data_IF_786182357499
#
_entry.id   IF_786182357499
#
_cell.length_a   1.000
_cell.length_b   1.000
_cell.length_c   1.000
_cell.angle_alpha   90.00
_cell.angle_beta   90.00
_cell.angle_gamma   90.00
#
_symmetry.space_group_name_H-M   'P 1'
#
loop_
_entity.id
_entity.type
_entity.pdbx_description
1 polymer ?
#
# COMPACT_ATOMS: atom_id res chain seq x y z
N UNK A 1 42.27 -51.56 14.59
CA UNK A 1 42.00 -52.11 13.01
C UNK A 1 40.98 -50.62 12.67
N UNK A 2 41.95 -49.97 11.99
CA UNK A 2 42.15 -48.75 11.47
C UNK A 2 41.49 -48.13 9.86
N UNK A 3 41.47 -47.32 9.71
CA UNK A 3 40.36 -46.42 8.92
C UNK A 3 40.31 -46.38 7.33
N UNK A 4 39.17 -46.00 6.75
CA UNK A 4 39.45 -45.49 5.29
C UNK A 4 38.20 -44.29 5.22
N UNK A 5 39.17 -43.06 5.04
CA UNK A 5 39.81 -42.51 3.45
C UNK A 5 38.71 -42.01 2.56
N UNK A 6 38.11 -40.97 2.82
CA UNK A 6 36.72 -39.91 2.06
C UNK A 6 37.25 -38.93 1.20
N UNK A 7 37.63 -38.81 -0.01
CA UNK A 7 37.93 -38.25 -0.83
C UNK A 7 37.51 -36.92 -1.29
N UNK A 8 38.18 -35.45 -0.97
CA UNK A 8 37.72 -34.39 -1.31
C UNK A 8 37.33 -34.49 -3.11
N UNK A 9 36.26 -33.35 -3.17
CA UNK A 9 35.64 -33.19 -4.56
C UNK A 9 36.69 -31.90 -5.07
N UNK A 10 37.60 -32.80 -6.29
CA UNK A 10 38.04 -31.40 -6.87
C UNK A 10 37.80 -30.08 -7.90
N UNK A 11 37.83 -29.06 -7.38
CA UNK A 11 37.45 -27.76 -8.30
C UNK A 11 38.00 -28.12 -9.75
N UNK A 12 36.97 -28.63 -10.48
CA UNK A 12 37.09 -28.22 -12.05
C UNK A 12 37.29 -26.68 -12.72
N UNK A 13 37.62 -26.50 -13.61
CA UNK A 13 38.12 -25.41 -14.17
C UNK A 13 37.11 -24.56 -14.92
N UNK A 14 36.62 -22.83 -14.53
CA UNK A 14 35.63 -22.07 -15.12
C UNK A 14 35.94 -22.17 -16.26
N UNK A 15 35.46 -22.45 -17.77
CA UNK A 15 35.45 -21.72 -19.11
C UNK A 15 34.95 -20.52 -19.22
N UNK A 16 36.53 -19.74 -19.56
CA UNK A 16 36.34 -18.53 -20.48
C UNK A 16 35.50 -18.30 -21.56
N UNK A 17 34.98 -17.01 -21.74
CA UNK A 17 34.67 -16.36 -22.80
C UNK A 17 33.11 -16.98 -23.63
N UNK A 18 32.19 -16.14 -23.30
CA UNK A 18 31.25 -15.97 -23.97
C UNK A 18 31.18 -14.45 -24.95
N UNK A 19 31.50 -14.92 -26.45
CA UNK A 19 31.55 -13.68 -27.42
C UNK A 19 29.96 -13.29 -27.53
N UNK A 20 30.13 -12.02 -27.44
CA UNK A 20 29.23 -11.12 -27.99
C UNK A 20 29.12 -11.21 -29.01
N UNK A 21 27.86 -11.66 -29.62
CA UNK A 21 27.19 -11.76 -31.30
C UNK A 21 26.83 -10.74 -31.22
N UNK A 22 27.12 -10.25 -32.64
CA UNK A 22 26.80 -8.63 -33.33
C UNK A 22 25.62 -8.61 -33.69
N UNK A 23 24.41 -7.33 -33.10
CA UNK A 23 23.52 -7.59 -33.92
C UNK A 23 23.45 -7.37 -35.54
N UNK A 24 22.69 -8.08 -35.96
CA UNK A 24 22.22 -8.48 -37.76
C UNK A 24 22.11 -6.92 -37.63
N UNK A 25 22.36 -6.49 -38.89
CA UNK A 25 21.83 -5.39 -39.64
C UNK A 25 20.45 -5.96 -40.28
N UNK A 26 19.53 -4.72 -39.76
CA UNK A 26 18.33 -4.67 -40.75
C UNK A 26 18.42 -3.64 -41.80
N UNK A 27 17.78 -4.69 -42.84
CA UNK A 27 18.59 -3.77 -44.36
C UNK A 27 17.16 -2.46 -44.85
N UNK A 28 17.93 -1.49 -44.95
CA UNK A 28 17.18 -0.26 -45.60
C UNK A 28 17.18 -0.75 -46.96
N UNK A 29 16.42 -0.94 -48.15
CA UNK A 29 16.12 -0.71 -49.37
C UNK A 29 15.94 0.94 -49.90
N UNK A 30 17.10 1.31 -50.51
CA UNK A 30 17.11 2.31 -51.25
C UNK A 30 17.55 3.89 -50.89
N UNK A 31 18.76 3.40 -50.42
CA UNK A 31 20.07 4.99 -50.39
C UNK A 31 21.19 4.73 -50.65
N UNK A 32 21.76 5.11 -51.70
CA UNK A 32 22.98 4.73 -51.70
C UNK A 32 24.31 5.52 -50.53
N UNK A 33 24.40 4.44 -49.59
CA UNK A 33 24.93 5.29 -48.36
C UNK A 33 26.84 4.70 -48.81
N UNK A 34 27.70 5.43 -49.30
CA UNK A 34 29.06 5.43 -49.42
C UNK A 34 29.76 5.56 -48.26
N UNK A 35 30.20 4.18 -47.85
CA UNK A 35 31.03 4.37 -46.78
C UNK A 35 32.29 3.87 -47.29
N UNK A 36 32.86 5.14 -46.27
CA UNK A 36 34.62 5.35 -46.51
C UNK A 36 35.28 5.19 -45.00
N UNK A 37 35.44 3.96 -45.45
CA UNK A 37 36.24 3.06 -44.27
C UNK A 37 38.28 3.80 -44.31
N UNK A 38 38.38 4.74 -42.78
CA UNK A 38 39.88 4.58 -42.96
C UNK A 38 39.51 4.10 -41.62
N UNK A 39 40.71 3.02 -41.56
CA UNK A 39 41.18 2.39 -40.56
C UNK A 39 40.20 2.47 -38.85
N UNK A 40 39.35 1.69 -39.04
CA UNK A 40 38.43 1.77 -37.41
C UNK A 40 37.67 2.67 -37.32
N UNK A 41 37.44 4.04 -38.25
CA UNK A 41 36.21 4.58 -37.79
C UNK A 41 35.40 4.96 -38.64
N UNK A 42 34.20 4.25 -38.21
CA UNK A 42 32.63 4.64 -39.34
C UNK A 42 32.08 6.03 -38.76
N UNK A 43 32.48 6.45 -39.86
CA UNK A 43 32.34 8.17 -40.23
C UNK A 43 30.28 7.73 -40.40
N UNK A 44 29.78 8.10 -39.91
CA UNK A 44 27.84 8.22 -40.14
C UNK A 44 28.48 9.59 -40.92
N UNK A 45 27.24 9.40 -42.11
CA UNK A 45 27.05 10.45 -43.15
C UNK A 45 25.53 11.15 -42.26
N UNK A 46 25.87 12.42 -41.98
CA UNK A 46 24.46 13.07 -41.49
C UNK A 46 24.68 13.52 -40.05
N UNK A 47 25.37 12.74 -39.25
CA UNK A 47 25.51 12.78 -37.56
C UNK A 47 25.65 14.65 -37.61
N UNK A 48 25.53 15.31 -36.74
CA UNK A 48 25.60 16.74 -35.99
C UNK A 48 26.95 16.27 -35.14
N UNK A 49 28.05 17.02 -35.54
CA UNK A 49 29.11 17.10 -34.15
C UNK A 49 28.47 17.79 -33.01
N UNK A 50 29.55 16.92 -31.97
CA UNK A 50 28.75 17.96 -30.38
C UNK A 50 30.34 18.60 -30.32
N UNK A 51 29.86 19.59 -29.11
CA UNK A 51 31.06 20.12 -28.77
C UNK A 51 32.66 19.45 -28.24
N UNK A 52 32.45 18.44 -27.52
CA UNK A 52 33.41 17.65 -27.51
C UNK A 52 34.36 17.42 -28.50
N UNK A 53 33.86 16.78 -29.99
CA UNK A 53 34.26 16.40 -31.33
C UNK A 53 34.97 17.90 -31.47
N UNK A 54 34.38 19.04 -31.43
CA UNK A 54 34.67 20.21 -32.18
C UNK A 54 36.01 20.96 -31.17
N UNK A 55 35.90 20.42 -29.64
CA UNK A 55 37.09 20.54 -29.14
C UNK A 55 38.00 19.61 -29.26
N UNK A 56 38.16 18.75 -29.15
CA UNK A 56 38.83 17.76 -29.72
C UNK A 56 39.81 17.99 -31.38
N UNK A 57 39.31 18.39 -32.18
CA UNK A 57 39.22 18.98 -33.32
C UNK A 57 40.03 20.07 -33.24
N UNK A 58 39.98 21.42 -32.66
CA UNK A 58 40.27 22.73 -32.63
C UNK A 58 41.85 21.89 -31.86
N UNK A 59 42.09 21.39 -30.85
CA UNK A 59 43.37 20.83 -29.92
C UNK A 59 44.48 20.22 -31.65
N UNK A 60 43.63 19.09 -32.06
CA UNK A 60 44.59 18.26 -33.04
C UNK A 60 45.04 19.37 -33.95
N UNK A 61 44.45 20.27 -34.60
CA UNK A 61 44.51 21.38 -35.47
C UNK A 61 45.52 22.15 -35.25
N UNK A 62 46.18 22.44 -34.29
CA UNK A 62 47.19 23.02 -33.86
C UNK A 62 48.67 22.26 -34.43
N UNK A 63 48.54 21.07 -34.39
CA UNK A 63 49.48 20.18 -34.95
C UNK A 63 49.40 19.16 -36.07
N UNK A 64 48.41 19.41 -36.43
CA UNK A 64 47.91 18.10 -38.25
C UNK A 64 47.17 19.08 -38.99
N UNK A 65 47.06 18.75 -39.84
CA UNK A 65 46.14 19.21 -41.39
C UNK A 65 44.62 18.98 -41.06
N UNK A 66 43.60 20.05 -41.19
CA UNK A 66 42.38 20.00 -41.30
C UNK A 66 41.57 18.47 -41.74
N UNK A 67 42.21 18.04 -42.34
CA UNK A 67 41.91 16.34 -42.95
C UNK A 67 42.62 15.01 -41.81
N UNK A 68 43.60 15.47 -41.14
CA UNK A 68 44.08 14.64 -40.32
C UNK A 68 43.51 14.91 -38.54
N UNK A 69 43.18 15.99 -38.53
CA UNK A 69 42.27 16.68 -37.21
C UNK A 69 41.05 16.21 -37.31
N UNK A 70 40.43 16.01 -38.82
CA UNK A 70 39.08 15.41 -38.53
C UNK A 70 38.96 14.01 -38.60
N UNK A 71 39.82 13.22 -38.90
CA UNK A 71 39.59 11.83 -39.16
C UNK A 71 39.46 11.50 -37.88
N UNK A 72 41.01 11.91 -36.77
CA UNK A 72 40.82 11.77 -35.36
C UNK A 72 39.51 12.39 -34.41
N UNK A 73 39.16 13.30 -34.80
CA UNK A 73 38.09 13.95 -34.08
C UNK A 73 36.51 12.96 -34.90
N UNK A 74 36.38 11.96 -35.43
CA UNK A 74 35.40 11.52 -36.14
C UNK A 74 34.32 12.40 -36.87
N UNK A 75 34.40 12.87 -38.11
CA UNK A 75 34.07 13.72 -39.09
C UNK A 75 34.58 14.05 -40.02
N UNK A 76 33.81 14.38 -41.10
CA UNK A 76 34.15 14.41 -42.32
C UNK A 76 34.94 15.83 -42.88
N UNK A 77 36.15 15.79 -43.74
CA UNK A 77 36.79 16.61 -43.81
C UNK A 77 35.99 17.82 -44.19
N UNK A 78 35.01 18.07 -45.20
CA UNK A 78 33.43 19.06 -45.19
C UNK A 78 33.51 19.36 -43.89
N UNK A 79 32.68 18.88 -43.01
CA UNK A 79 32.58 19.40 -41.61
C UNK A 79 34.10 20.14 -40.99
N UNK A 80 35.16 20.36 -41.42
CA UNK A 80 36.38 20.69 -40.79
C UNK A 80 36.66 22.13 -41.26
N UNK A 81 35.87 22.44 -42.98
CA UNK A 81 36.42 23.50 -43.55
C UNK A 81 35.16 24.21 -42.80
N UNK A 82 34.10 23.80 -42.35
CA UNK A 82 33.25 24.67 -42.15
C UNK A 82 33.13 24.75 -40.69
N UNK A 83 34.23 24.09 -39.93
CA UNK A 83 34.53 24.52 -38.83
C UNK A 83 35.65 25.91 -38.89
N UNK A 84 36.55 25.26 -39.79
CA UNK A 84 37.41 26.15 -39.93
C UNK A 84 36.90 28.13 -40.38
N UNK A 85 35.52 28.01 -41.36
CA UNK A 85 35.12 29.28 -41.46
C UNK A 85 34.21 29.94 -40.59
N UNK A 86 33.65 28.81 -39.49
CA UNK A 86 32.72 29.50 -38.60
C UNK A 86 33.09 28.68 -36.96
N UNK A 87 34.35 28.72 -36.45
CA UNK A 87 34.79 27.83 -35.12
C UNK A 87 33.75 28.15 -33.74
N UNK A 88 32.74 28.80 -33.85
CA UNK A 88 31.87 28.60 -32.60
C UNK A 88 31.41 26.86 -32.72
N UNK A 89 31.17 26.67 -31.35
CA UNK A 89 30.41 25.33 -30.88
C UNK A 89 29.38 25.32 -31.74
N UNK A 90 28.97 23.82 -31.64
CA UNK A 90 27.48 23.55 -32.09
C UNK A 90 26.21 24.06 -30.66
N UNK A 91 26.34 23.99 -29.81
CA UNK A 91 26.35 24.88 -28.49
C UNK A 91 25.71 26.63 -28.28
N UNK A 92 27.06 27.07 -28.93
CA UNK A 92 26.60 28.42 -29.16
C UNK A 92 26.21 28.56 -30.64
N UNK A 93 25.80 27.74 -31.66
CA UNK A 93 25.34 28.10 -32.76
C UNK A 93 23.94 28.03 -32.78
N UNK A 94 23.76 27.38 -31.41
CA UNK A 94 22.15 27.17 -31.03
C UNK A 94 21.41 28.23 -30.78
N UNK A 95 20.91 28.84 -31.72
CA UNK A 95 19.77 30.33 -30.75
C UNK A 95 19.18 29.39 -30.13
N UNK A 96 18.89 30.37 -28.92
CA UNK A 96 17.87 30.09 -27.83
C UNK A 96 16.54 29.93 -28.17
N UNK A 97 15.85 28.45 -28.30
CA UNK A 97 14.86 28.12 -28.57
C UNK A 97 13.67 28.58 -27.98
N UNK A 98 13.27 30.10 -28.73
CA UNK A 98 11.91 31.01 -28.28
C UNK A 98 10.95 30.26 -28.07
N UNK A 99 10.05 30.99 -27.62
CA UNK A 99 8.76 30.37 -27.48
C UNK A 99 7.91 30.80 -28.65
N UNK A 100 8.02 30.07 -29.99
CA UNK A 100 7.18 29.86 -31.17
C UNK A 100 5.54 30.38 -30.59
N UNK A 101 4.78 30.19 -29.52
CA UNK A 101 3.57 30.75 -29.51
C UNK A 101 3.61 31.97 -28.69
N UNK A 102 2.73 33.35 -28.68
CA UNK A 102 2.31 34.32 -27.65
C UNK A 102 2.10 33.25 -26.03
N UNK A 103 2.02 33.72 -25.35
CA UNK A 103 1.65 33.36 -24.03
C UNK A 103 0.23 33.99 -24.22
N UNK A 104 -0.99 33.20 -23.92
CA UNK A 104 -2.65 33.11 -24.05
C UNK A 104 -3.24 33.96 -22.61
N UNK A 105 -2.06 33.43 -21.59
CA UNK A 105 -2.23 34.52 -20.28
C UNK A 105 -1.95 35.92 -20.26
N UNK A 106 -1.04 36.23 -20.73
CA UNK A 106 0.19 37.56 -20.67
C UNK A 106 -1.15 38.23 -20.36
N UNK A 107 -2.07 38.98 -21.22
CA UNK A 107 -2.98 40.42 -20.81
C UNK A 107 -3.99 39.55 -19.66
N UNK A 108 -4.35 38.70 -19.03
CA UNK A 108 -4.88 38.57 -17.83
C UNK A 108 -4.07 38.34 -16.94
N UNK A 109 -2.83 38.27 -16.71
CA UNK A 109 -1.77 37.78 -15.55
C UNK A 109 -1.71 38.55 -14.60
N UNK A 110 -1.23 39.68 -14.81
CA UNK A 110 -0.29 40.57 -13.98
C UNK A 110 -1.73 41.55 -13.71
N UNK A 111 -2.98 41.59 -14.41
CA UNK A 111 -3.87 42.45 -14.10
C UNK A 111 -5.14 41.54 -13.25
N UNK A 112 -5.02 40.41 -13.35
CA UNK A 112 -6.36 39.76 -12.58
C UNK A 112 -5.96 38.09 -11.86
N UNK A 113 -4.86 37.36 -12.59
CA UNK A 113 -4.86 36.25 -12.00
C UNK A 113 -3.65 36.49 -10.96
N UNK A 114 -2.68 37.22 -10.46
CA UNK A 114 -1.94 37.77 -9.85
C UNK A 114 -2.35 38.16 -8.82
N UNK A 115 -3.63 39.67 -8.09
CA UNK A 115 -4.36 39.97 -7.53
C UNK A 115 -5.52 38.47 -7.08
N UNK A 116 -5.66 38.08 -7.88
CA UNK A 116 -6.53 36.79 -7.34
C UNK A 116 -5.63 35.94 -6.20
N UNK A 117 -4.09 35.33 -6.68
CA UNK A 117 -3.61 34.34 -6.15
C UNK A 117 -3.11 35.32 -4.66
N UNK A 118 -2.88 36.63 -4.97
CA UNK A 118 -2.48 37.35 -3.58
C UNK A 118 -3.59 37.62 -2.73
N UNK A 119 -5.11 37.83 -3.01
CA UNK A 119 -5.74 37.47 -2.03
C UNK A 119 -6.35 36.38 -1.62
N UNK A 120 -6.04 35.30 -2.54
CA UNK A 120 -6.48 34.00 -1.51
C UNK A 120 -5.59 33.27 -2.43
N UNK A 121 -4.52 32.90 -1.37
CA UNK A 121 -3.58 31.98 -1.70
C UNK A 121 -3.44 30.62 -1.72
N UNK A 122 -4.50 30.15 -0.93
CA UNK A 122 -5.37 28.85 -0.89
C UNK A 122 -5.98 28.44 -2.08
N UNK A 123 -6.54 29.30 -2.97
CA UNK A 123 -7.26 29.07 -4.43
C UNK A 123 -7.14 27.89 -5.74
N UNK A 124 -7.76 26.82 -5.53
CA UNK A 124 -7.69 26.23 -6.37
C UNK A 124 -7.73 26.47 -7.74
N UNK A 125 -6.53 26.06 -8.98
CA UNK A 125 -6.66 26.25 -10.34
C UNK A 125 -7.75 26.14 -10.85
N UNK A 126 -8.26 24.81 -10.32
CA UNK A 126 -10.27 24.94 -11.13
C UNK A 126 -10.81 26.33 -10.75
N UNK A 127 -11.02 27.56 -9.68
CA UNK A 127 -11.27 28.63 -9.16
C UNK A 127 -11.14 29.29 -9.93
N UNK A 128 -9.84 29.55 -9.95
CA UNK A 128 -9.02 30.77 -11.10
C UNK A 128 -9.96 30.63 -12.50
N UNK A 129 -9.34 29.17 -12.60
CA UNK A 129 -10.09 28.97 -14.43
C UNK A 129 -11.63 29.43 -14.94
N UNK A 130 -12.64 28.96 -13.50
CA UNK A 130 -13.88 29.41 -13.58
C UNK A 130 -14.26 30.50 -13.45
N UNK A 131 -13.20 31.58 -12.59
CA UNK A 131 -13.95 32.69 -12.88
C UNK A 131 -12.66 33.81 -14.22
N UNK A 132 -11.78 33.02 -15.00
CA UNK A 132 -11.91 33.93 -15.91
C UNK A 132 -12.32 33.37 -17.01
N UNK A 133 -13.05 32.04 -17.01
CA UNK A 133 -13.51 32.25 -18.08
C UNK A 133 -15.11 32.57 -17.83
N UNK A 134 -15.59 32.45 -16.77
CA UNK A 134 -16.49 33.99 -16.30
C UNK A 134 -16.50 35.13 -17.20
N UNK A 135 -15.40 36.12 -16.85
CA UNK A 135 -14.92 36.96 -17.21
C UNK A 135 -14.24 37.18 -18.71
N UNK A 136 -13.66 36.30 -19.36
CA UNK A 136 -13.57 35.72 -20.67
C UNK A 136 -13.99 34.67 -21.34
N UNK A 137 -15.29 34.84 -21.74
CA UNK A 137 -16.01 33.57 -22.73
C UNK A 137 -15.49 33.45 -23.85
N UNK A 138 -14.46 34.08 -24.48
CA UNK A 138 -13.41 33.71 -25.53
C UNK A 138 -12.48 33.25 -25.63
N UNK A 139 -11.82 32.63 -24.46
CA UNK A 139 -11.00 32.32 -23.56
C UNK A 139 -10.54 30.73 -24.37
N UNK A 140 -9.33 30.38 -24.51
CA UNK A 140 -9.17 29.17 -25.20
C UNK A 140 -9.45 28.04 -24.38
N UNK A 141 -10.01 26.77 -24.28
CA UNK A 141 -10.55 26.12 -23.77
C UNK A 141 -9.52 24.84 -23.27
N UNK A 142 -8.26 24.77 -23.96
CA UNK A 142 -6.75 24.17 -23.70
C UNK A 142 -6.19 25.03 -22.63
N UNK A 143 -6.18 26.02 -22.35
CA UNK A 143 -5.64 26.86 -21.71
C UNK A 143 -5.07 26.42 -19.92
N UNK A 144 -6.44 25.23 -19.64
CA UNK A 144 -6.18 25.39 -18.17
C UNK A 144 -4.40 24.61 -17.67
N UNK A 145 -3.75 23.88 -18.58
CA UNK A 145 -2.13 23.45 -18.28
C UNK A 145 -1.39 24.36 -18.13
N UNK A 146 -1.99 25.36 -19.11
CA UNK A 146 -0.69 26.61 -18.75
C UNK A 146 -1.00 27.16 -17.88
N UNK A 147 -1.93 27.99 -17.30
CA UNK A 147 -2.54 28.51 -16.49
C UNK A 147 -1.58 27.42 -15.06
N UNK A 148 -2.50 26.19 -14.97
CA UNK A 148 -1.45 25.61 -14.36
C UNK A 148 -0.27 25.54 -13.83
N UNK A 149 0.77 25.50 -14.67
CA UNK A 149 2.29 25.78 -14.76
C UNK A 149 2.46 26.92 -14.42
N UNK A 150 1.42 28.04 -14.92
CA UNK A 150 1.68 29.56 -14.12
C UNK A 150 1.71 30.10 -12.93
N UNK A 151 0.92 29.25 -12.51
CA UNK A 151 0.34 29.60 -11.09
C UNK A 151 1.44 28.13 -10.02
N UNK A 152 1.75 27.29 -10.72
CA UNK A 152 2.67 26.74 -10.12
C UNK A 152 4.23 27.58 -10.03
N UNK A 153 4.41 27.79 -10.80
CA UNK A 153 5.64 28.84 -11.21
C UNK A 153 5.62 30.05 -10.15
N UNK A 154 4.37 30.49 -10.25
CA UNK A 154 4.07 31.67 -9.28
C UNK A 154 4.37 31.44 -7.79
N UNK A 155 3.63 30.40 -7.69
CA UNK A 155 3.49 30.01 -6.02
C UNK A 155 4.90 29.31 -5.51
N UNK A 156 5.94 29.22 -6.22
CA UNK A 156 7.12 29.11 -6.05
C UNK A 156 8.10 30.00 -5.76
N UNK A 157 7.45 30.70 -6.17
CA UNK A 157 8.40 32.18 -6.25
C UNK A 157 7.88 33.25 -5.30
N UNK A 158 6.14 33.50 -5.35
CA UNK A 158 5.47 34.48 -4.24
C UNK A 158 4.61 33.55 -3.82
N UNK A 159 4.33 32.54 -3.24
CA UNK A 159 3.16 31.60 -2.68
C UNK A 159 4.24 31.78 -1.23
N UNK A 160 2.94 31.16 -0.14
CA UNK A 160 3.41 31.34 0.78
C UNK A 160 4.11 30.04 1.26
N UNK A 161 4.73 29.89 2.60
CA UNK A 161 5.89 28.58 2.50
C UNK A 161 4.88 27.06 2.91
N UNK A 162 5.31 26.32 2.89
CA UNK A 162 4.61 25.53 2.65
C UNK A 162 5.26 23.96 3.87
N UNK A 163 4.40 23.86 4.58
CA UNK A 163 4.52 22.56 5.64
C UNK A 163 5.64 21.51 5.09
N UNK A 164 6.72 21.57 5.48
CA UNK A 164 7.86 20.50 5.51
C UNK A 164 7.35 18.98 5.99
N UNK A 165 7.33 18.04 5.09
CA UNK A 165 7.12 16.54 5.61
C UNK A 165 8.66 16.04 5.94
N UNK A 166 9.06 16.34 7.60
CA UNK A 166 10.60 15.30 7.87
C UNK A 166 9.88 13.91 7.52
N UNK A 167 10.86 13.09 6.86
CA UNK A 167 11.13 11.79 6.44
C UNK A 167 10.79 11.23 8.48
N UNK A 168 10.06 10.78 8.32
CA UNK A 168 10.30 9.53 9.89
C UNK A 168 11.46 8.34 9.63
N UNK A 169 12.14 8.29 10.52
CA UNK A 169 12.79 6.64 10.84
C UNK A 169 12.21 5.97 11.49
N UNK A 170 12.02 4.72 11.32
CA UNK A 170 11.63 3.87 12.41
C UNK A 170 12.25 2.87 12.51
N UNK A 171 13.27 2.80 13.92
CA UNK A 171 14.44 1.80 14.17
C UNK A 171 13.48 0.39 14.11
N UNK A 172 14.21 -0.54 13.43
CA UNK A 172 13.97 -1.93 13.21
C UNK A 172 12.99 -2.50 14.74
N UNK A 173 11.69 -3.25 14.92
CA UNK A 173 11.44 -3.49 16.21
C UNK A 173 11.24 -2.56 17.14
N UNK A 174 10.26 -1.30 16.50
CA UNK A 174 10.09 -0.31 17.51
C UNK A 174 8.48 -0.29 17.41
N UNK A 175 8.09 0.01 16.45
CA UNK A 175 6.45 0.19 15.79
C UNK A 175 6.07 -0.58 15.05
N UNK A 176 4.58 -0.98 15.81
CA UNK A 176 3.60 -1.85 14.95
C UNK A 176 2.29 -0.45 14.82
N UNK A 177 1.84 -0.58 13.56
CA UNK A 177 0.65 0.11 13.33
C UNK A 177 -0.50 -0.94 12.71
N UNK A 178 -1.42 -0.10 13.30
CA UNK A 178 -3.08 -1.37 12.88
C UNK A 178 -4.15 -0.59 12.91
N UNK A 179 -5.22 -0.88 11.90
CA UNK A 179 -6.13 -0.21 11.71
C UNK A 179 -7.37 -0.84 11.39
N UNK A 180 -8.52 -0.71 11.03
CA UNK A 180 -9.34 -1.42 10.67
C UNK A 180 -10.05 -0.53 9.38
N UNK A 181 -10.17 -1.32 7.89
CA UNK A 181 -10.60 -1.33 6.75
C UNK A 181 -11.63 -1.64 6.23
N UNK A 182 -12.64 -0.67 6.10
CA UNK A 182 -13.82 -1.26 5.03
C UNK A 182 -13.33 -2.52 3.86
N UNK A 183 -13.90 -3.51 3.55
CA UNK A 183 -14.00 -4.50 2.57
C UNK A 183 -14.95 -4.89 1.72
N UNK A 184 -15.60 -3.80 1.94
CA UNK A 184 -17.24 -4.34 1.40
C UNK A 184 -17.49 -4.05 -0.15
N UNK A 185 -16.21 -3.05 -0.76
CA UNK A 185 -15.86 -2.48 -2.13
C UNK A 185 -15.57 -4.11 -2.76
N UNK A 186 -14.87 -4.92 -2.18
CA UNK A 186 -13.76 -5.91 -2.76
C UNK A 186 -15.20 -7.42 -3.26
N UNK A 187 -16.61 -6.63 -2.48
CA UNK A 187 -17.97 -7.42 -3.31
C UNK A 187 -17.68 -8.96 -2.84
N UNK A 188 -16.98 -9.04 -1.80
CA UNK A 188 -16.63 -11.36 -1.47
C UNK A 188 -17.90 -11.55 -1.23
N UNK A 189 -18.43 -12.79 -1.54
CA UNK A 189 -19.27 -13.35 -1.32
C UNK A 189 -19.17 -14.84 -0.40
N UNK A 190 -20.16 -15.70 0.16
CA UNK A 190 -19.70 -16.91 1.02
C UNK A 190 -21.07 -17.93 0.47
N UNK A 191 -21.19 -18.89 0.00
CA UNK A 191 -21.64 -19.98 -0.86
C UNK A 191 -22.93 -18.69 -1.30
N UNK A 192 -22.58 -18.21 -2.48
CA UNK A 192 -23.53 -16.54 -3.23
C UNK A 192 -23.88 -15.65 -1.94
N UNK A 193 -23.74 -16.30 -0.82
CA UNK A 193 -24.08 -14.39 0.33
C UNK A 193 -22.79 -13.24 0.15
N UNK A 194 -23.44 -12.09 0.32
CA UNK A 194 -22.64 -11.16 0.17
C UNK A 194 -22.06 -11.02 1.65
N UNK A 195 -20.61 -11.15 1.61
CA UNK A 195 -20.32 -10.73 3.10
C UNK A 195 -19.97 -9.34 3.29
N UNK A 196 -20.68 -8.99 4.30
CA UNK A 196 -20.00 -7.68 5.00
C UNK A 196 -19.31 -7.64 5.87
N UNK A 197 -18.08 -7.27 5.72
CA UNK A 197 -16.81 -7.35 6.93
C UNK A 197 -15.98 -6.14 6.65
N UNK A 198 -14.89 -6.25 7.51
CA UNK A 198 -14.12 -5.19 7.68
C UNK A 198 -12.75 -5.68 7.65
N UNK A 199 -11.46 -5.63 7.52
CA UNK A 199 -10.12 -6.11 7.33
C UNK A 199 -9.49 -5.33 8.73
N UNK A 200 -9.23 -6.14 9.82
CA UNK A 200 -7.99 -5.44 10.41
C UNK A 200 -7.10 -5.75 9.88
N UNK A 201 -6.07 -4.46 9.79
CA UNK A 201 -4.56 -4.47 9.04
C UNK A 201 -3.61 -4.09 9.96
N UNK A 202 -2.62 -4.95 10.46
CA UNK A 202 -1.37 -4.82 11.37
C UNK A 202 -0.20 -4.39 9.93
N UNK A 203 0.45 -3.69 10.51
CA UNK A 203 1.76 -3.43 9.62
C UNK A 203 3.23 -2.64 10.65
N UNK A 204 4.32 -3.30 10.01
CA UNK A 204 5.53 -3.27 10.86
C UNK A 204 5.90 -1.52 10.31
N UNK A 205 6.43 -0.37 11.06
CA UNK A 205 6.64 0.48 10.42
C UNK A 205 7.94 0.55 9.83
N UNK A 206 9.14 -0.17 10.15
CA UNK A 206 10.70 -0.74 9.76
C UNK A 206 10.06 -1.12 8.21
N UNK A 207 10.57 -2.58 9.02
CA UNK A 207 10.47 -3.79 7.17
C UNK A 207 9.01 -3.45 6.48
N UNK A 208 7.91 -2.86 7.50
CA UNK A 208 6.65 -3.41 6.50
C UNK A 208 5.88 -4.48 6.11
N UNK A 209 6.32 -5.09 7.15
CA UNK A 209 5.65 -6.56 7.21
C UNK A 209 3.98 -6.21 7.70
N UNK A 210 3.24 -7.13 7.05
CA UNK A 210 1.99 -7.33 7.24
C UNK A 210 1.54 -8.42 7.39
N UNK A 211 -0.22 -8.12 8.48
CA UNK A 211 -0.98 -9.45 8.59
C UNK A 211 -2.49 -8.51 8.74
N UNK A 212 -3.37 -8.89 7.45
CA UNK A 212 -4.59 -8.58 7.89
C UNK A 212 -5.90 -9.85 8.53
N UNK A 213 -6.15 -9.51 9.21
CA UNK A 213 -7.71 -10.39 9.69
C UNK A 213 -9.06 -10.43 9.22
N UNK A 214 -9.69 -11.22 8.68
CA UNK A 214 -11.17 -10.89 9.00
C UNK A 214 -12.06 -10.55 9.90
N UNK A 215 -12.70 -9.91 9.81
CA UNK A 215 -13.40 -9.18 11.26
C UNK A 215 -15.07 -9.02 10.27
N UNK A 216 -15.98 -9.78 11.38
CA UNK A 216 -17.29 -9.91 10.84
C UNK A 216 -18.19 -8.60 12.09
N UNK A 217 -17.61 -8.73 13.30
CA UNK A 217 -18.03 -8.02 14.65
C UNK A 217 -18.12 -6.32 14.18
N UNK A 218 -17.69 -5.61 13.47
CA UNK A 218 -17.42 -4.91 13.34
C UNK A 218 -15.89 -3.94 14.39
N UNK A 219 -15.63 -2.79 14.56
CA UNK A 219 -14.56 -2.58 15.02
C UNK A 219 -14.81 -2.89 16.94
N UNK A 220 -14.41 -3.38 17.19
CA UNK A 220 -14.04 -4.09 18.81
C UNK A 220 -13.20 -4.37 19.56
N UNK A 221 -12.90 -4.08 20.79
CA UNK A 221 -11.71 -4.41 21.48
C UNK A 221 -12.07 -5.49 21.12
N UNK A 222 -12.64 -6.53 20.93
CA UNK A 222 -12.24 -8.28 21.09
C UNK A 222 -11.62 -8.50 19.00
N UNK A 223 -12.31 -7.73 18.54
CA UNK A 223 -11.51 -7.94 17.10
C UNK A 223 -10.20 -7.04 17.11
N UNK A 224 -9.83 -6.40 18.08
CA UNK A 224 -8.50 -5.73 17.82
C UNK A 224 -7.77 -6.57 18.61
N UNK A 225 -7.76 -7.23 19.82
CA UNK A 225 -7.26 -8.13 20.69
C UNK A 225 -6.77 -9.32 19.56
N UNK A 226 -8.06 -10.19 18.67
CA UNK A 226 -7.89 -11.51 18.13
C UNK A 226 -7.18 -10.81 17.01
N UNK A 227 -7.28 -10.05 16.11
CA UNK A 227 -6.22 -9.09 15.16
C UNK A 227 -5.00 -9.51 15.31
N UNK A 228 -4.77 -8.46 16.21
CA UNK A 228 -3.11 -8.03 16.82
C UNK A 228 -2.54 -9.20 16.86
N UNK A 229 -3.58 -10.03 17.58
CA UNK A 229 -2.65 -11.44 18.52
C UNK A 229 -2.08 -12.28 17.44
N UNK A 230 -2.90 -12.32 16.50
CA UNK A 230 -2.95 -13.05 15.18
C UNK A 230 -1.55 -12.71 14.68
N UNK A 231 -1.60 -11.15 14.42
CA UNK A 231 -0.67 -10.53 13.98
C UNK A 231 1.05 -10.80 14.40
N UNK A 232 1.00 -11.08 15.61
CA UNK A 232 2.19 -10.76 16.62
C UNK A 232 2.65 -12.05 16.50
N UNK A 233 1.44 -13.39 16.64
CA UNK A 233 2.03 -14.70 16.08
C UNK A 233 2.30 -15.32 14.94
N UNK A 234 2.14 -14.60 13.82
CA UNK A 234 2.43 -14.79 12.60
C UNK A 234 3.79 -14.00 12.51
N UNK A 235 4.39 -12.93 13.07
CA UNK A 235 5.41 -12.19 13.14
C UNK A 235 6.54 -13.06 13.76
N UNK A 236 6.01 -13.27 14.69
CA UNK A 236 6.70 -14.30 15.80
C UNK A 236 7.91 -13.59 16.61
N UNK A 237 6.94 -12.17 16.86
CA UNK A 237 7.54 -11.31 17.92
C UNK A 237 6.75 -10.06 18.35
N UNK A 238 7.10 -9.29 19.43
CA UNK A 238 6.06 -7.82 19.36
C UNK A 238 7.18 -6.91 19.44
N UNK A 239 6.80 -5.82 18.66
CA UNK A 239 7.21 -4.26 18.89
C UNK A 239 7.11 -4.01 19.80
N UNK A 240 8.20 -2.86 20.24
CA UNK A 240 8.13 -2.24 21.62
C UNK A 240 7.09 -0.98 21.78
N UNK A 241 6.19 -0.82 20.80
CA UNK A 241 4.99 0.25 21.05
C UNK A 241 4.13 -0.39 19.38
N UNK A 242 2.99 -0.16 20.33
CA UNK A 242 1.64 -0.19 19.11
C UNK A 242 1.13 0.82 18.60
N UNK A 243 0.67 1.17 17.84
CA UNK A 243 -0.03 2.48 17.39
C UNK A 243 -1.27 1.82 16.93
N UNK A 244 -2.68 2.40 17.44
CA UNK A 244 -4.18 2.29 16.74
C UNK A 244 -4.62 3.43 16.64
N UNK A 245 -4.94 3.82 16.01
CA UNK A 245 -6.40 4.66 15.67
C UNK A 245 -7.96 4.26 15.72
N UNK A 246 -7.73 2.99 15.55
CA UNK A 246 -9.58 2.31 15.74
C UNK A 246 -9.85 2.43 17.56
N UNK A 247 -9.31 2.72 18.26
CA UNK A 247 -9.94 2.72 20.14
C UNK A 247 -10.94 4.20 19.85
N UNK A 248 -10.79 5.19 19.18
CA UNK A 248 -10.97 6.32 18.87
C UNK A 248 -12.86 5.95 18.34
N UNK A 249 -13.06 5.36 17.56
CA UNK A 249 -14.24 5.17 16.82
C UNK A 249 -15.16 4.46 18.05
N UNK A 250 -14.45 2.97 18.55
CA UNK A 250 -14.61 2.34 19.62
C UNK A 250 -15.74 2.74 20.57
N UNK A 251 -15.21 4.18 21.10
CA UNK A 251 -15.64 4.94 22.03
C UNK A 251 -16.44 5.97 21.69
N UNK A 252 -16.93 6.08 21.02
CA UNK A 252 -17.71 7.08 19.78
C UNK A 252 -19.28 6.97 21.00
N UNK A 253 -19.96 5.89 21.10
CA UNK A 253 -20.87 5.42 21.60
C UNK A 253 -21.00 4.98 22.62
N UNK A 254 -20.10 5.21 23.54
CA UNK A 254 -19.90 4.33 24.90
C UNK A 254 -20.01 5.20 26.02
N UNK A 255 -20.78 4.67 27.42
CA UNK A 255 -20.35 5.31 28.40
C UNK A 255 -19.34 5.14 29.72
N UNK A 256 -18.66 6.27 30.22
CA UNK A 256 -17.87 6.59 30.88
C UNK A 256 -17.02 5.74 31.42
N UNK A 257 -17.86 4.60 32.04
CA UNK A 257 -17.08 3.75 32.65
C UNK A 257 -16.86 2.24 31.20
N UNK A 258 -17.54 2.34 30.45
CA UNK A 258 -17.35 1.10 29.49
C UNK A 258 -15.90 2.00 28.21
N UNK A 259 -16.14 2.89 28.21
CA UNK A 259 -14.61 3.23 28.05
C UNK A 259 -13.47 2.91 28.96
N UNK A 260 -13.32 3.04 30.26
CA UNK A 260 -12.85 3.35 31.35
C UNK A 260 -12.42 1.82 31.23
N UNK A 261 -13.34 0.72 30.59
CA UNK A 261 -12.71 -1.24 30.73
C UNK A 261 -12.39 -1.02 29.78
N UNK A 262 -12.87 -0.59 28.47
CA UNK A 262 -11.88 -0.60 27.05
C UNK A 262 -10.05 -0.51 27.36
N UNK A 263 -10.05 0.63 27.87
CA UNK A 263 -9.33 1.33 28.36
C UNK A 263 -8.10 0.46 28.97
N UNK A 264 -8.30 -0.21 30.20
CA UNK A 264 -7.40 -0.78 31.11
C UNK A 264 -7.24 -2.37 30.63
N UNK A 265 -8.80 -2.90 29.93
CA UNK A 265 -8.20 -3.92 28.95
C UNK A 265 -6.83 -3.67 27.91
N UNK A 266 -6.98 -2.65 27.08
CA UNK A 266 -5.89 -2.39 26.15
C UNK A 266 -4.83 -2.05 26.58
N UNK A 267 -5.07 -1.67 27.81
CA UNK A 267 -3.40 -1.69 28.75
C UNK A 267 -3.27 -2.54 29.22
N UNK A 268 -3.70 -3.62 29.60
CA UNK A 268 -3.70 -5.22 30.04
C UNK A 268 -3.06 -5.86 28.71
N UNK A 269 -3.79 -5.74 27.30
CA UNK A 269 -3.11 -6.51 26.60
C UNK A 269 -1.57 -6.01 25.81
N UNK A 270 -1.41 -5.10 25.97
CA UNK A 270 -0.01 -4.52 25.65
C UNK A 270 0.86 -4.77 26.46
N UNK A 271 0.44 -4.56 27.90
CA UNK A 271 1.90 -4.79 28.73
C UNK A 271 1.82 -6.62 28.59
N UNK A 272 0.97 -7.79 28.60
CA UNK A 272 1.02 -9.01 27.99
C UNK A 272 2.27 -8.94 26.74
N UNK A 273 1.89 -8.29 26.07
CA UNK A 273 3.01 -8.68 25.00
C UNK A 273 4.43 -7.40 25.72
N UNK A 274 4.35 -7.03 26.35
CA UNK A 274 5.46 -6.17 26.26
C UNK A 274 5.80 -4.56 25.78
N UNK A 275 4.37 -4.53 25.40
CA UNK A 275 4.52 -3.24 24.46
C UNK A 275 3.81 -1.97 24.94
N UNK A 276 3.69 -0.52 24.56
CA UNK A 276 3.79 0.65 24.49
C UNK A 276 2.30 1.09 23.56
N UNK A 277 1.35 1.44 24.58
CA UNK A 277 0.27 1.78 23.79
C UNK A 277 0.61 3.55 23.06
N UNK A 278 0.80 3.67 21.79
CA UNK A 278 0.83 4.76 21.48
C UNK A 278 -0.63 5.33 20.92
N UNK A 279 -0.75 6.73 20.60
CA UNK A 279 -1.42 7.35 19.85
C UNK A 279 -1.54 8.36 19.08
N UNK A 280 -1.95 8.84 17.74
CA UNK A 280 -1.68 9.54 17.12
C UNK A 280 -1.82 11.37 17.49
N UNK A 281 -0.98 11.99 17.38
CA UNK A 281 -1.03 13.44 17.56
C UNK A 281 -2.07 14.00 16.77
N UNK A 282 -2.69 14.26 17.62
CA UNK A 282 -4.27 15.20 17.20
C UNK A 282 -3.76 16.45 16.65
N UNK A 283 -3.85 16.38 15.27
CA UNK A 283 -3.59 17.74 14.47
C UNK A 283 -2.94 17.44 13.52
N UNK A 284 -1.87 16.11 13.66
CA UNK A 284 -0.96 15.95 12.19
C UNK A 284 -1.23 14.69 11.69
N UNK A 285 -1.61 15.21 10.27
CA UNK A 285 -1.95 14.65 9.34
C UNK A 285 -1.38 13.75 8.55
N UNK A 286 0.17 14.08 9.00
CA UNK A 286 1.14 13.64 8.39
C UNK A 286 1.84 11.61 9.13
N UNK A 287 1.48 11.82 10.45
CA UNK A 287 1.42 10.62 10.80
C UNK A 287 0.45 9.14 10.30
N UNK A 288 -0.41 9.96 10.18
CA UNK A 288 -1.67 8.49 9.62
C UNK A 288 -0.91 8.12 8.09
N UNK A 289 -0.31 8.66 7.19
CA UNK A 289 0.21 8.19 6.14
C UNK A 289 0.95 6.91 6.15
N UNK A 290 1.28 6.67 7.21
CA UNK A 290 2.12 5.48 7.20
C UNK A 290 1.63 4.21 7.20
N UNK A 291 -0.16 4.48 7.47
CA UNK A 291 -1.04 3.29 7.68
C UNK A 291 -2.58 3.56 6.55
N UNK A 292 -2.43 4.78 5.98
CA UNK A 292 -3.74 4.38 5.13
C UNK A 292 -3.69 4.36 3.77
N UNK A 293 -2.14 4.63 3.55
CA UNK A 293 -1.66 4.26 1.57
C UNK A 293 -1.57 3.16 2.03
N UNK A 294 -0.78 2.12 2.95
CA UNK A 294 -0.97 0.47 2.91
C UNK A 294 -2.20 -0.07 2.73
N UNK A 295 -3.13 0.06 3.37
CA UNK A 295 -4.15 -0.26 3.49
C UNK A 295 -5.28 0.35 1.55
N UNK A 296 -4.72 0.75 1.06
CA UNK A 296 -4.86 1.01 -0.06
C UNK A 296 -4.57 0.35 -1.35
N UNK A 297 -3.26 0.34 -1.13
CA UNK A 297 -2.41 -1.04 -1.50
C UNK A 297 -2.72 -2.71 -1.09
N UNK A 298 -3.41 -2.86 -0.29
CA UNK A 298 -3.69 -4.41 -0.08
C UNK A 298 -5.07 -4.39 -0.68
N UNK A 299 -5.72 -3.57 -0.30
CA UNK A 299 -6.96 -3.77 -1.00
C UNK A 299 -6.68 -3.97 -2.19
N UNK A 300 -6.12 -3.19 -3.31
CA UNK A 300 -5.83 -3.30 -4.76
C UNK A 300 -4.94 -4.93 -4.99
N UNK A 301 -4.15 -5.23 -4.05
CA UNK A 301 -3.87 -6.49 -4.19
C UNK A 301 -4.82 -7.57 -3.90
N UNK A 302 -5.54 -7.30 -2.89
CA UNK A 302 -6.43 -8.38 -2.69
C UNK A 302 -7.28 -7.88 -4.04
N UNK A 303 -8.27 -6.86 -4.44
CA UNK A 303 -8.76 -7.01 -6.13
C UNK A 303 -8.34 -7.57 -6.96
N UNK A 304 -7.02 -7.42 -6.89
CA UNK A 304 -5.97 -8.02 -8.13
C UNK A 304 -6.33 -9.73 -8.12
N UNK A 305 -6.05 -10.22 -6.81
CA UNK A 305 -5.83 -11.63 -6.82
C UNK A 305 -7.06 -12.13 -7.03
N UNK A 306 -8.43 -11.48 -6.52
CA UNK A 306 -9.82 -12.04 -6.91
C UNK A 306 -10.34 -11.90 -8.54
N UNK A 307 -9.46 -10.66 -9.01
CA UNK A 307 -9.58 -10.57 -10.67
C UNK A 307 -8.75 -11.75 -11.30
N UNK A 308 -7.56 -12.44 -10.84
CA UNK A 308 -6.90 -13.34 -11.32
C UNK A 308 -7.66 -15.01 -11.04
N UNK A 309 -8.28 -14.76 -9.46
CA UNK A 309 -9.16 -16.05 -9.31
C UNK A 309 -10.40 -16.43 -10.04
N UNK A 310 -10.73 -15.20 -10.81
CA UNK A 310 -12.00 -15.29 -11.62
C UNK A 310 -13.73 -15.04 -11.02
N UNK A 311 -13.43 -15.40 -9.67
CA UNK A 311 -14.46 -15.20 -9.02
C UNK A 311 -13.93 -14.86 -7.50
N UNK A 312 -15.43 -13.92 -6.84
CA UNK A 312 -15.59 -13.34 -5.36
C UNK A 312 -15.90 -14.31 -4.33
N UNK A 313 -16.71 -15.57 -4.93
CA UNK A 313 -17.52 -16.56 -4.05
C UNK A 313 -16.70 -17.50 -3.48
N UNK A 314 -16.46 -17.73 -2.12
CA UNK A 314 -16.17 -18.97 -1.99
C UNK A 314 -17.08 -19.67 -0.63
N UNK A 315 -16.56 -21.09 -0.78
CA UNK A 315 -17.22 -21.84 0.00
C UNK A 315 -17.58 -21.57 1.85
N UNK A 316 -16.66 -20.73 2.12
CA UNK A 316 -16.50 -20.73 3.72
C UNK A 316 -15.85 -19.55 4.00
N UNK A 317 -16.04 -19.13 5.32
CA UNK A 317 -15.16 -18.08 5.93
C UNK A 317 -14.02 -18.33 5.51
N UNK A 318 -13.30 -19.70 6.20
CA UNK A 318 -12.21 -19.94 6.25
C UNK A 318 -11.34 -19.88 4.82
N UNK A 319 -11.89 -20.64 3.49
CA UNK A 319 -11.40 -20.21 2.52
C UNK A 319 -11.40 -18.88 1.63
N UNK A 320 -11.86 -18.38 2.64
CA UNK A 320 -11.69 -16.31 2.52
C UNK A 320 -10.47 -16.13 3.21
N UNK A 321 -10.24 -16.32 4.63
CA UNK A 321 -9.48 -15.86 5.30
C UNK A 321 -8.51 -16.51 4.53
N UNK A 322 -8.05 -17.55 4.21
CA UNK A 322 -6.66 -18.51 3.14
C UNK A 322 -6.41 -17.78 2.55
N UNK A 323 -7.20 -17.37 1.98
CA UNK A 323 -6.74 -16.28 0.94
C UNK A 323 -6.62 -14.87 1.07
N UNK A 324 -6.91 -14.78 2.12
CA UNK A 324 -6.41 -13.30 2.24
C UNK A 324 -5.07 -13.32 2.92
N UNK A 325 -4.70 -14.70 3.60
CA UNK A 325 -3.33 -14.54 4.18
C UNK A 325 -2.53 -15.14 3.52
N UNK A 326 -3.09 -16.18 1.94
CA UNK A 326 -2.11 -15.84 1.23
C UNK A 326 -1.68 -15.03 0.41
N UNK A 327 -2.86 -13.67 0.22
CA UNK A 327 -2.00 -12.66 -0.53
C UNK A 327 -0.83 -11.82 0.33
N UNK A 328 -1.25 -11.57 1.58
CA UNK A 328 -0.73 -11.07 2.47
C UNK A 328 0.92 -11.88 2.51
N UNK A 329 1.12 -13.14 2.40
CA UNK A 329 2.40 -14.05 2.23
C UNK A 329 2.93 -13.61 1.60
N UNK A 330 2.78 -13.10 0.28
CA UNK A 330 2.90 -12.66 -1.06
C UNK A 330 3.89 -11.91 -1.31
N UNK A 331 3.20 -10.83 -0.62
CA UNK A 331 3.30 -9.22 0.26
C UNK A 331 4.05 -9.51 1.02
N UNK A 332 4.45 -10.22 2.23
CA UNK A 332 5.60 -10.38 2.86
C UNK A 332 6.91 -10.71 2.65
N UNK A 333 6.86 -11.95 1.35
CA UNK A 333 7.99 -12.26 0.51
C UNK A 333 8.98 -11.52 -0.22
N UNK A 334 8.35 -10.07 -0.62
CA UNK A 334 8.84 -9.14 -1.16
C UNK A 334 9.85 -8.48 -0.47
N UNK A 335 8.77 -8.59 0.91
CA UNK A 335 10.07 -7.61 2.16
C UNK A 335 10.60 -8.60 2.90
N UNK A 336 11.05 -10.09 2.86
CA UNK A 336 11.15 -10.79 3.06
C UNK A 336 13.26 -10.72 4.14
N UNK A 337 13.72 -9.95 3.74
CA UNK A 337 14.98 -8.85 3.74
C UNK A 337 14.97 -8.06 4.73
N UNK A 338 14.18 -7.10 4.83
CA UNK A 338 13.68 -5.96 5.61
C UNK A 338 13.11 -6.99 6.93
N UNK A 339 12.49 -7.67 7.10
CA UNK A 339 11.88 -8.05 8.18
C UNK A 339 12.60 -9.43 8.75
N UNK A 340 14.00 -9.99 8.29
CA UNK A 340 14.35 -10.64 8.79
C UNK A 340 15.49 -9.94 9.30
N UNK A 341 16.42 -8.02 9.24
CA UNK A 341 16.44 -7.59 10.07
C UNK A 341 15.93 -7.16 11.57
N UNK A 342 14.68 -7.15 10.94
CA UNK A 342 13.81 -6.33 11.96
C UNK A 342 13.30 -7.91 13.14
N UNK A 343 12.98 -9.00 12.61
CA UNK A 343 12.84 -9.90 13.69
C UNK A 343 13.95 -10.27 14.72
N UNK A 344 14.82 -10.08 14.81
CA UNK A 344 16.03 -10.36 16.34
C UNK A 344 15.57 -8.92 16.91
N UNK A 345 14.75 -7.97 16.56
CA UNK A 345 14.95 -6.75 17.44
C UNK A 345 13.89 -6.79 17.84
N UNK A 346 12.51 -7.73 18.02
CA UNK A 346 10.75 -7.83 18.36
C UNK A 346 11.59 -8.87 19.88
N UNK A 347 10.57 -7.98 20.88
CA UNK A 347 10.42 -8.56 22.19
C UNK A 347 9.82 -10.24 21.74
N UNK A 348 10.23 -10.80 22.38
CA UNK A 348 9.82 -12.41 22.44
C UNK A 348 8.05 -12.43 22.95
N UNK A 349 7.35 -13.01 22.36
CA UNK A 349 5.86 -13.28 22.72
C UNK A 349 6.09 -14.58 24.24
N UNK A 350 5.25 -14.39 24.88
CA UNK A 350 4.39 -14.92 25.81
C UNK A 350 3.99 -16.34 25.23
N UNK A 351 3.96 -17.19 26.61
CA UNK A 351 4.01 -18.80 26.37
C UNK A 351 2.55 -18.83 25.86
N UNK A 352 1.40 -18.17 26.29
CA UNK A 352 -0.02 -18.26 25.94
C UNK A 352 -0.28 -16.69 25.59
N UNK A 353 -1.47 -16.69 24.46
CA UNK A 353 -1.57 -15.55 24.66
C UNK A 353 -2.91 -15.10 25.82
N UNK A 354 -3.52 -13.74 25.58
CA UNK A 354 -3.87 -12.64 26.49
C UNK A 354 -5.47 -12.96 26.09
N UNK A 355 -6.22 -12.73 26.78
CA UNK A 355 -8.05 -12.74 27.15
C UNK A 355 -8.50 -11.72 25.44
N UNK A 356 -8.88 -12.54 24.54
CA UNK A 356 -9.28 -11.69 23.04
C UNK A 356 -10.95 -12.04 23.11
N UNK A 357 -11.53 -12.33 24.05
CA UNK A 357 -13.27 -12.67 24.48
C UNK A 357 -13.85 -11.86 25.91
N UNK A 358 -14.83 -11.15 25.22
CA UNK A 358 -16.01 -11.18 26.44
C UNK A 358 -16.63 -12.52 26.86
N UNK A 359 -16.80 -12.57 28.52
CA UNK A 359 -17.56 -13.41 28.85
C UNK A 359 -18.81 -13.34 29.78
N UNK A 360 -20.04 -14.08 29.47
CA UNK A 360 -21.11 -13.65 29.95
C UNK A 360 -21.98 -14.77 30.08
N UNK A 361 -22.24 -14.95 31.58
CA UNK A 361 -23.04 -16.12 31.49
C UNK A 361 -24.66 -15.50 31.39
N UNK A 362 -25.42 -16.60 30.71
CA UNK A 362 -26.55 -16.40 30.01
C UNK A 362 -27.57 -17.64 30.66
N UNK A 363 -28.67 -17.36 30.43
CA UNK A 363 -29.84 -18.72 31.19
C UNK A 363 -30.78 -19.58 29.38
N UNK A 364 -30.36 -20.65 29.50
CA UNK A 364 -30.92 -20.88 27.79
C UNK A 364 -32.41 -21.12 27.99
N UNK A 365 -33.32 -20.47 27.62
CA UNK A 365 -35.19 -20.44 27.46
C UNK A 365 -35.90 -21.50 26.94
N UNK A 366 -37.11 -21.37 27.17
CA UNK A 366 -37.74 -22.63 27.13
C UNK A 366 -37.71 -22.53 25.55
N UNK A 367 -37.52 -21.36 25.30
CA UNK A 367 -37.42 -21.58 23.64
C UNK A 367 -35.97 -22.13 22.48
N UNK A 368 -35.38 -23.02 23.84
CA UNK A 368 -34.38 -23.91 22.92
C UNK A 368 -32.67 -23.01 22.65
N UNK A 369 -32.80 -21.65 23.13
CA UNK A 369 -31.96 -20.70 22.98
C UNK A 369 -31.37 -19.26 23.81
N UNK A 370 -31.25 -18.59 23.96
CA UNK A 370 -30.73 -17.48 24.76
C UNK A 370 -30.59 -16.11 23.71
N UNK A 371 -30.79 -14.99 24.61
CA UNK A 371 -30.30 -13.52 23.70
C UNK A 371 -29.37 -13.01 24.19
N UNK A 372 -28.48 -12.48 23.36
CA UNK A 372 -27.16 -11.88 23.38
C UNK A 372 -26.83 -10.86 22.73
N UNK A 373 -27.02 -9.14 23.24
CA UNK A 373 -26.77 -8.62 22.37
C UNK A 373 -27.43 -8.51 21.54
N UNK A 374 -28.93 -8.37 21.80
CA UNK A 374 -30.07 -8.67 21.07
C UNK A 374 -29.99 -9.51 19.98
N UNK A 375 -29.68 -10.33 19.49
CA UNK A 375 -29.31 -11.32 18.65
C UNK A 375 -30.00 -12.96 19.93
N UNK A 376 -31.02 -13.33 19.13
CA UNK A 376 -31.68 -15.11 19.92
C UNK A 376 -30.77 -16.12 19.09
N UNK A 377 -30.22 -16.72 19.51
CA UNK A 377 -29.73 -17.81 19.50
C UNK A 377 -29.51 -19.43 19.75
N UNK A 378 -29.87 -20.34 18.73
CA UNK A 378 -29.94 -21.48 19.42
C UNK A 378 -29.42 -22.07 19.83
N UNK A 379 -29.33 -23.28 21.10
CA UNK A 379 -27.92 -24.17 20.97
C UNK A 379 -29.01 -25.36 21.32
N UNK A 380 -28.24 -26.62 21.12
CA UNK A 380 -28.84 -28.12 21.60
C UNK A 380 -30.13 -27.97 22.69
N UNK A 381 -31.39 -28.32 23.00
CA UNK A 381 -32.62 -28.37 23.50
C UNK A 381 -32.22 -28.99 24.56
N UNK A 382 -31.23 -29.85 24.57
CA UNK A 382 -31.15 -30.54 26.14
C UNK A 382 -30.38 -29.32 26.97
N UNK A 383 -29.48 -28.27 26.52
CA UNK A 383 -29.12 -27.32 27.48
C UNK A 383 -30.29 -26.50 28.17
N UNK A 384 -31.63 -26.42 27.82
CA UNK A 384 -32.75 -25.63 28.65
C UNK A 384 -32.71 -25.40 29.97
N UNK A 385 -33.05 -24.52 30.55
CA UNK A 385 -33.08 -24.05 32.00
C UNK A 385 -31.35 -23.94 32.93
N UNK A 386 -30.34 -24.89 31.56
CA UNK A 386 -28.89 -24.31 32.27
C UNK A 386 -28.26 -23.17 31.87
N UNK A 387 -27.39 -22.24 32.60
CA UNK A 387 -26.57 -21.61 32.92
C UNK A 387 -25.63 -21.97 32.17
N UNK A 388 -25.66 -21.06 31.37
CA UNK A 388 -24.28 -21.28 30.15
C UNK A 388 -23.38 -19.85 30.46
N UNK A 389 -21.41 -20.34 30.53
CA UNK A 389 -20.74 -19.31 30.60
C UNK A 389 -20.44 -19.24 28.57
N UNK A 390 -20.81 -17.91 28.02
CA UNK A 390 -20.84 -17.72 26.80
C UNK A 390 -19.11 -16.88 26.85
N UNK A 391 -18.27 -17.63 25.87
CA UNK A 391 -17.30 -16.78 25.64
C UNK A 391 -17.60 -16.24 24.01
N UNK A 392 -17.54 -15.03 23.70
CA UNK A 392 -18.06 -13.50 22.95
C UNK A 392 -16.52 -12.94 22.27
N UNK A 393 -16.23 -14.21 21.32
CA UNK A 393 -15.49 -13.48 20.06
C UNK A 393 -16.00 -12.63 19.01
N UNK A 394 -14.92 -11.91 18.00
CA UNK A 394 -15.37 -11.80 17.12
C UNK A 394 -16.63 -12.21 16.06
N UNK A 395 -16.50 -13.59 15.53
CA UNK A 395 -17.04 -14.24 14.61
C UNK A 395 -17.94 -15.29 15.50
N UNK A 396 -17.59 -15.81 16.66
CA UNK A 396 -18.30 -17.23 17.06
C UNK A 396 -18.70 -16.69 18.66
N UNK A 397 -19.10 -17.74 19.32
CA UNK A 397 -19.88 -17.87 20.53
C UNK A 397 -19.15 -18.99 20.77
N UNK A 398 -18.51 -19.52 21.98
CA UNK A 398 -18.53 -20.75 22.60
C UNK A 398 -19.04 -20.92 24.16
N UNK A 399 -19.81 -21.53 24.07
CA UNK A 399 -20.64 -22.56 25.00
C UNK A 399 -20.00 -23.23 25.79
N UNK A 400 -19.85 -22.78 27.32
CA UNK A 400 -19.49 -23.98 28.39
C UNK A 400 -20.85 -24.08 29.53
N UNK A 401 -20.52 -25.45 29.76
CA UNK A 401 -21.29 -26.16 31.12
C UNK A 401 -20.58 -25.98 32.22
N UNK A 402 -20.32 -25.22 32.76
CA UNK A 402 -18.67 -24.96 34.35
C UNK A 402 -17.99 -24.88 33.30
N UNK A 403 -16.92 -26.24 33.14
CA UNK A 403 -15.67 -26.43 32.58
C UNK A 403 -16.02 -26.57 31.13
N UNK A 404 -17.19 -27.76 30.98
CA UNK A 404 -16.95 -27.99 29.18
C UNK A 404 -17.52 -27.36 28.31
N UNK A 405 -16.99 -27.70 27.61
CA UNK A 405 -17.34 -26.52 26.39
C UNK A 405 -18.80 -27.58 25.63
N UNK A 406 -19.61 -26.61 25.48
CA UNK A 406 -21.00 -27.73 24.80
C UNK A 406 -21.27 -27.60 23.53
N UNK A 407 -21.20 -26.05 22.79
CA UNK A 407 -21.14 -25.47 21.66
C UNK A 407 -20.32 -24.81 21.45
N UNK A 408 -19.92 -24.85 20.28
CA UNK A 408 -19.55 -23.30 19.01
C UNK A 408 -20.54 -22.96 17.77
N UNK A 409 -20.86 -21.53 18.22
CA UNK A 409 -21.93 -20.97 17.43
C UNK A 409 -21.45 -19.90 16.97
N UNK A 410 -21.71 -19.85 15.78
CA UNK A 410 -21.83 -18.64 15.00
C UNK A 410 -21.85 -17.18 15.17
N UNK A 411 -21.34 -16.19 15.48
CA UNK A 411 -21.82 -14.73 15.84
C UNK A 411 -22.87 -14.26 15.31
N UNK A 412 -24.07 -14.07 15.35
CA UNK A 412 -25.15 -13.48 14.73
C UNK A 412 -25.30 -11.56 15.06
N UNK A 413 -25.48 -11.05 14.29
CA UNK A 413 -26.10 -9.85 14.37
C UNK A 413 -27.28 -9.18 14.28
N UNK A 414 -27.77 -8.26 14.85
CA UNK A 414 -28.66 -7.51 14.93
C UNK A 414 -29.49 -6.97 13.64
N UNK A 415 -30.51 -7.25 13.38
CA UNK A 415 -30.70 -6.78 11.63
C UNK A 415 -30.41 -5.22 12.02
N UNK A 416 -30.76 -4.10 12.61
CA UNK A 416 -31.09 -3.20 12.82
C UNK A 416 -30.63 -2.71 14.39
N UNK A 417 -30.61 -1.20 14.70
CA UNK A 417 -30.49 -0.86 15.90
C UNK A 417 -31.94 -0.76 16.75
N UNK A 418 -32.75 -1.01 15.92
CA UNK A 418 -34.22 -1.31 16.58
C UNK A 418 -34.43 -3.01 16.33
N UNK A 419 -34.22 -3.88 16.01
CA UNK A 419 -34.30 -4.50 15.10
C UNK A 419 -33.34 -5.80 15.98
N UNK A 420 -33.65 -6.92 16.97
CA UNK A 420 -32.86 -7.72 16.69
C UNK A 420 -32.53 -9.08 15.76
N UNK A 421 -31.80 -9.52 15.82
CA UNK A 421 -31.33 -10.44 15.05
C UNK A 421 -31.35 -12.25 15.61
N UNK A 422 -31.78 -12.94 15.07
CA UNK A 422 -31.76 -14.38 14.82
C UNK A 422 -30.59 -15.30 14.28
N UNK A 423 -29.94 -16.45 15.33
CA UNK A 423 -29.30 -17.55 14.85
C UNK A 423 -29.59 -18.36 15.01
N UNK A 424 -30.65 -19.20 13.85
CA UNK A 424 -31.50 -20.68 14.53
C UNK A 424 -30.44 -21.59 13.60
N UNK A 425 -30.16 -22.42 14.13
CA UNK A 425 -29.76 -24.05 13.73
C UNK A 425 -30.87 -24.64 14.12
N UNK A 426 -30.90 -25.14 12.85
CA UNK A 426 -32.42 -26.19 12.93
C UNK A 426 -32.17 -27.72 13.76
N UNK A 427 -31.02 -27.60 13.71
CA UNK A 427 -30.46 -29.11 14.01
C UNK A 427 -30.55 -29.14 15.71
N UNK A 428 -30.58 -27.99 16.50
CA UNK A 428 -30.88 -27.89 17.83
C UNK A 428 -32.45 -28.14 18.09
N UNK A 429 -32.82 -28.19 17.49
CA UNK A 429 -34.46 -27.77 18.08
C UNK A 429 -35.11 -28.92 16.34
N UNK A 430 -34.75 -29.72 15.88
CA UNK A 430 -35.39 -30.64 14.70
C UNK A 430 -36.30 -31.77 15.30
N UNK A 431 -36.06 -31.97 16.66
CA UNK A 431 -36.40 -33.26 17.49
C UNK A 431 -38.05 -33.07 17.45
N UNK A 432 -38.06 -31.12 18.68
CA UNK A 432 -39.21 -30.78 18.85
C UNK A 432 -40.12 -30.75 17.68
N UNK A 433 -39.85 -29.74 16.68
CA UNK A 433 -40.33 -30.37 15.14
C UNK A 433 -40.94 -31.20 14.58
N UNK A 434 -40.04 -32.43 14.62
CA UNK A 434 -40.64 -33.61 14.40
C UNK A 434 -41.57 -34.21 15.55
N UNK A 435 -41.62 -34.03 16.94
CA UNK A 435 -43.26 -34.53 17.53
C UNK A 435 -44.14 -33.31 17.46
N UNK A 436 -44.13 -31.82 16.65
CA UNK A 436 -44.93 -31.34 16.71
C UNK A 436 -45.33 -30.29 14.99
N UNK A 437 -45.35 -31.45 14.23
CA UNK A 437 -45.53 -31.21 12.87
C UNK A 437 -47.03 -30.62 12.87
N UNK A 438 -46.44 -29.17 12.26
CA UNK A 438 -47.94 -28.64 11.37
C UNK A 438 -47.87 -28.35 10.03
#
# INVERSE_FOLDING_TARGET
MGPKGGRSPTVGPIPAAARFASPRAVGCVGAKCRFVSIEGIDVVPGAHITDRQMRLYMERRQTLSPEAAAACAGFSTATAYRIEADPRSPSQKKAPRGRRRPDPLAPSWDAEIVPMLKAAPGIRVIGVLQELRRRHPDLNRNIRRTLERRIQGWRALHGPEQDVIFRQEHPPGRLGLSDFTDAGALRVSIAGELLDHRLYHFRLAFSGFEHAHVVLGGESFTALAEGLQNALWALGGAPRQHRSDSLSAAFRNLTAEAREDITQRTAALMGHYGMEATRNNTGVAHENGSIESPHGHLKKALEDALLLRGSRDFADLDAWRDFVDMVVGRRNAYLAKAIAVEKPMLTQLPHARATDFEEKIVIVTSSGGFTLRRVFTTVPSRLIGHRLRVRIFDDRLECFLGATPVATLRRGRPVSDKQGGHMVDYRHVIHALRRKPR
#
